data_IF_670858916948
#
_entry.id   IF_670858916948
#
_cell.length_a   1.000
_cell.length_b   1.000
_cell.length_c   1.000
_cell.angle_alpha   90.00
_cell.angle_beta   90.00
_cell.angle_gamma   90.00
#
_symmetry.space_group_name_H-M   'P 1'
#
loop_
_entity.id
_entity.type
_entity.pdbx_description
1 polymer ?
#
# COMPACT_ATOMS: atom_id res chain seq x y z
N UNK A 1 -42.72 -38.98 58.32
CA UNK A 1 -43.47 -39.62 57.31
C UNK A 1 -42.35 -39.39 56.07
N UNK A 2 -41.97 -41.23 55.50
CA UNK A 2 -41.62 -41.08 54.77
C UNK A 2 -41.60 -41.00 53.30
N UNK A 3 -40.89 -40.04 52.66
CA UNK A 3 -40.41 -40.58 51.03
C UNK A 3 -39.30 -40.44 50.53
N UNK A 4 -38.70 -41.37 50.40
CA UNK A 4 -37.25 -41.56 49.68
C UNK A 4 -37.22 -41.78 47.54
N UNK A 5 -36.54 -41.00 47.15
CA UNK A 5 -36.59 -41.30 45.87
C UNK A 5 -35.06 -39.97 44.68
N UNK A 6 -34.48 -40.57 44.09
CA UNK A 6 -33.85 -41.81 43.78
C UNK A 6 -32.62 -41.00 42.92
N UNK A 7 -30.95 -41.86 42.61
CA UNK A 7 -29.67 -41.34 42.19
C UNK A 7 -30.34 -41.88 40.59
N UNK A 8 -29.32 -40.54 39.89
CA UNK A 8 -29.28 -40.84 38.43
C UNK A 8 -27.43 -40.23 38.57
N UNK A 9 -26.45 -40.66 38.66
CA UNK A 9 -25.25 -40.73 37.78
C UNK A 9 -24.98 -40.94 36.26
N UNK A 10 -24.89 -39.61 35.72
CA UNK A 10 -24.08 -40.20 34.62
C UNK A 10 -22.55 -39.70 34.38
N UNK A 11 -21.81 -40.52 34.75
CA UNK A 11 -20.39 -40.45 34.57
C UNK A 11 -19.94 -40.67 32.81
N UNK A 12 -19.04 -40.03 32.10
CA UNK A 12 -18.58 -39.84 30.87
C UNK A 12 -17.07 -39.65 30.73
N UNK A 13 -16.51 -40.28 31.65
CA UNK A 13 -15.27 -40.52 30.53
C UNK A 13 -15.15 -41.11 29.23
N UNK A 14 -14.22 -40.57 28.12
CA UNK A 14 -13.85 -40.96 27.10
C UNK A 14 -12.47 -40.42 26.74
N UNK A 15 -11.36 -41.22 26.74
CA UNK A 15 -10.26 -40.90 26.47
C UNK A 15 -10.10 -40.72 24.91
N UNK A 16 -8.54 -40.65 24.75
CA UNK A 16 -8.42 -40.11 23.34
C UNK A 16 -8.04 -41.04 22.53
N UNK A 17 -7.82 -40.72 21.22
CA UNK A 17 -7.43 -41.41 19.65
C UNK A 17 -6.25 -41.55 19.31
N UNK A 18 -4.86 -42.31 19.61
CA UNK A 18 -4.04 -42.52 18.91
C UNK A 18 -3.46 -42.05 17.92
N UNK A 19 -2.11 -41.84 17.71
CA UNK A 19 -1.04 -41.56 16.79
C UNK A 19 -1.36 -43.21 16.25
N UNK A 20 -1.31 -43.42 15.10
CA UNK A 20 -0.26 -44.89 14.28
C UNK A 20 0.22 -43.76 12.85
N UNK A 21 1.74 -44.04 12.79
CA UNK A 21 2.47 -44.34 11.60
C UNK A 21 1.73 -45.22 10.44
N UNK A 22 1.99 -44.75 9.14
CA UNK A 22 2.29 -45.67 8.22
C UNK A 22 3.30 -44.95 7.14
N UNK A 23 4.69 -46.35 7.24
CA UNK A 23 6.03 -46.27 6.60
C UNK A 23 5.86 -47.19 5.74
N UNK A 24 6.70 -47.43 4.66
CA UNK A 24 6.96 -48.68 3.84
C UNK A 24 6.29 -49.16 2.95
N UNK A 25 6.83 -49.28 1.53
CA UNK A 25 7.17 -50.31 0.56
C UNK A 25 6.40 -50.26 -0.60
N UNK A 26 6.04 -50.13 -2.12
CA UNK A 26 7.24 -50.93 -2.40
C UNK A 26 7.45 -50.95 -4.25
N UNK A 27 8.27 -50.25 -4.72
CA UNK A 27 8.27 -50.67 -6.17
C UNK A 27 7.83 -51.48 -7.24
N UNK A 28 8.03 -50.97 -8.40
CA UNK A 28 7.84 -51.76 -9.78
C UNK A 28 7.83 -50.54 -10.88
N UNK A 29 8.46 -50.13 -12.01
CA UNK A 29 9.28 -51.02 -12.66
C UNK A 29 9.24 -50.95 -13.85
N UNK A 30 9.35 -50.32 -15.17
CA UNK A 30 9.63 -50.78 -16.51
C UNK A 30 9.93 -49.44 -17.70
N UNK A 31 10.96 -49.98 -18.36
CA UNK A 31 11.52 -49.30 -19.54
C UNK A 31 10.71 -48.92 -21.01
N UNK A 32 10.99 -47.89 -21.51
CA UNK A 32 11.20 -48.54 -22.80
C UNK A 32 12.01 -46.95 -24.27
N UNK A 33 13.02 -47.10 -24.23
CA UNK A 33 13.81 -46.37 -25.33
C UNK A 33 13.16 -45.54 -26.43
N UNK A 34 13.86 -44.59 -26.91
CA UNK A 34 14.93 -43.87 -28.08
C UNK A 34 14.43 -44.25 -29.29
N UNK A 35 14.50 -43.05 -30.07
CA UNK A 35 14.67 -42.92 -31.52
C UNK A 35 15.29 -41.78 -31.82
N UNK A 36 16.54 -41.22 -32.90
CA UNK A 36 16.78 -40.27 -33.08
C UNK A 36 16.10 -39.38 -34.88
N UNK A 37 16.49 -38.45 -34.83
CA UNK A 37 16.59 -37.70 -36.57
C UNK A 37 16.63 -36.49 -36.85
N UNK A 38 18.16 -35.84 -37.05
CA UNK A 38 17.94 -34.58 -37.67
C UNK A 38 17.77 -34.24 -38.60
N UNK A 39 17.77 -32.66 -38.74
CA UNK A 39 17.71 -32.06 -40.93
C UNK A 39 17.34 -31.02 -40.78
N UNK A 40 18.65 -29.82 -41.13
CA UNK A 40 19.02 -28.99 -41.73
C UNK A 40 18.01 -27.93 -42.01
N UNK A 41 17.06 -26.53 -42.05
CA UNK A 41 18.14 -25.44 -42.77
C UNK A 41 17.10 -24.94 -43.84
N UNK A 42 17.75 -23.62 -44.69
CA UNK A 42 16.12 -22.75 -44.26
C UNK A 42 15.61 -22.15 -45.74
N UNK A 43 14.82 -21.37 -45.62
CA UNK A 43 14.30 -20.36 -47.15
C UNK A 43 14.24 -19.30 -46.88
N UNK A 44 14.84 -18.31 -47.37
CA UNK A 44 14.59 -16.85 -47.84
C UNK A 44 13.54 -16.68 -48.97
N UNK A 45 12.66 -16.19 -49.28
CA UNK A 45 12.98 -14.79 -50.44
C UNK A 45 12.11 -13.72 -50.28
N UNK A 46 12.08 -12.80 -51.25
CA UNK A 46 11.49 -11.44 -50.78
C UNK A 46 10.86 -10.80 -52.28
N UNK A 47 10.28 -9.85 -52.29
CA UNK A 47 9.63 -8.92 -53.47
C UNK A 47 7.96 -9.08 -53.68
N UNK A 48 8.01 -7.55 -53.47
CA UNK A 48 6.48 -6.89 -54.20
C UNK A 48 6.37 -7.20 -55.62
N UNK A 49 5.27 -6.39 -56.35
CA UNK A 49 4.72 -4.88 -56.24
C UNK A 49 3.35 -4.46 -56.68
N UNK A 50 2.79 -3.60 -56.80
CA UNK A 50 1.74 -2.45 -57.35
C UNK A 50 0.31 -2.91 -57.49
N UNK A 51 -0.92 -2.53 -57.12
CA UNK A 51 -0.75 -0.77 -57.68
C UNK A 51 -2.43 -0.60 -57.35
N UNK A 52 -3.12 0.55 -57.13
CA UNK A 52 -3.72 1.52 -57.43
C UNK A 52 -5.36 1.10 -57.25
N UNK A 53 -6.19 1.70 -56.82
CA UNK A 53 -7.23 2.68 -57.22
C UNK A 53 -8.30 3.64 -55.98
N UNK A 54 -8.69 4.40 -56.20
CA UNK A 54 -9.21 5.46 -55.46
C UNK A 54 -10.49 5.97 -55.06
N UNK A 55 -10.75 6.84 -53.96
CA UNK A 55 -11.48 8.02 -54.27
C UNK A 55 -11.86 8.42 -52.65
N UNK A 56 -11.45 9.53 -52.74
CA UNK A 56 -12.47 10.52 -51.74
C UNK A 56 -13.14 10.32 -50.07
N UNK A 57 -13.22 11.53 -49.76
CA UNK A 57 -12.85 13.53 -48.92
C UNK A 57 -12.20 13.56 -48.34
N UNK A 58 -11.45 14.74 -48.10
CA UNK A 58 -11.34 16.02 -46.57
C UNK A 58 -12.12 15.84 -45.16
N UNK A 59 -10.59 16.53 -44.92
CA UNK A 59 -10.96 17.98 -43.65
C UNK A 59 -9.50 18.38 -43.66
N UNK A 60 -8.75 19.12 -44.19
CA UNK A 60 -8.28 20.03 -43.44
C UNK A 60 -7.22 20.24 -42.48
N UNK A 61 -6.27 21.46 -42.81
CA UNK A 61 -5.02 21.57 -42.46
C UNK A 61 -4.77 23.02 -41.21
N UNK A 62 -3.82 22.64 -40.46
CA UNK A 62 -2.84 23.74 -40.08
C UNK A 62 -2.79 25.14 -40.38
N UNK A 63 -2.31 26.32 -40.02
CA UNK A 63 -1.74 27.08 -39.73
C UNK A 63 -1.67 28.35 -40.91
N UNK A 64 -1.37 29.71 -40.74
CA UNK A 64 -0.07 30.27 -40.94
C UNK A 64 -0.21 31.95 -40.22
N UNK A 65 0.43 32.54 -39.66
CA UNK A 65 1.05 33.95 -39.22
C UNK A 65 0.21 35.06 -39.16
N UNK A 66 0.60 35.68 -38.09
CA UNK A 66 1.17 36.78 -38.17
C UNK A 66 0.53 38.62 -38.43
N UNK A 67 0.69 38.77 -37.25
CA UNK A 67 1.11 40.94 -37.11
C UNK A 67 -0.02 41.84 -37.86
N UNK A 68 0.11 42.33 -36.85
CA UNK A 68 -0.35 44.18 -37.36
C UNK A 68 -0.86 45.16 -35.83
N UNK A 69 -0.31 45.71 -34.80
CA UNK A 69 -0.45 46.63 -34.10
C UNK A 69 -1.50 47.85 -34.66
N UNK A 70 -2.22 48.76 -33.87
CA UNK A 70 -2.55 49.51 -33.77
C UNK A 70 -3.57 49.86 -32.72
N UNK A 71 -2.94 51.34 -31.85
CA UNK A 71 -3.48 51.72 -30.49
C UNK A 71 -4.52 53.01 -31.01
N UNK A 72 -5.53 52.33 -30.23
CA UNK A 72 -6.39 53.80 -29.40
C UNK A 72 -7.24 53.23 -28.14
N UNK A 73 -7.34 53.71 -27.18
CA UNK A 73 -7.91 55.23 -26.45
C UNK A 73 -8.99 55.13 -25.89
N UNK A 74 -9.01 55.40 -24.63
CA UNK A 74 -10.28 55.74 -23.34
C UNK A 74 -10.92 54.67 -22.93
N UNK A 75 -10.38 54.80 -21.60
CA UNK A 75 -11.32 54.89 -20.18
C UNK A 75 -12.61 53.95 -19.81
N UNK A 76 -12.90 53.45 -18.69
CA UNK A 76 -14.05 53.82 -17.98
C UNK A 76 -13.87 52.58 -16.87
N UNK A 77 -13.18 52.98 -15.73
CA UNK A 77 -13.54 52.76 -14.46
C UNK A 77 -14.53 51.45 -13.88
N UNK A 78 -14.41 50.26 -13.66
CA UNK A 78 -15.27 49.67 -12.98
C UNK A 78 -14.68 49.11 -11.60
N UNK A 79 -15.37 48.83 -10.45
CA UNK A 79 -14.99 48.67 -8.99
C UNK A 79 -14.36 47.16 -8.86
N UNK A 80 -13.47 47.21 -7.73
CA UNK A 80 -12.63 46.40 -7.12
C UNK A 80 -14.00 45.57 -6.18
N UNK A 81 -14.26 44.56 -6.73
CA UNK A 81 -15.08 43.48 -5.78
C UNK A 81 -13.88 42.15 -5.30
N UNK A 82 -13.40 43.00 -4.07
CA UNK A 82 -13.24 41.82 -2.77
C UNK A 82 -12.99 40.37 -3.25
N UNK A 83 -11.96 39.90 -2.94
CA UNK A 83 -10.70 38.68 -3.30
C UNK A 83 -11.76 37.87 -2.29
N UNK A 84 -12.13 37.06 -2.63
CA UNK A 84 -12.81 35.73 -2.02
C UNK A 84 -12.11 34.93 -1.77
N UNK A 85 -10.80 34.66 -1.37
CA UNK A 85 -9.56 34.15 -1.28
C UNK A 85 -10.17 32.83 0.00
N UNK A 86 -11.12 31.59 -0.79
CA UNK A 86 -10.80 30.47 0.05
C UNK A 86 -9.64 30.47 1.17
N UNK A 87 -9.50 30.76 2.11
CA UNK A 87 -8.28 30.36 2.85
C UNK A 87 -8.79 28.85 3.29
N UNK A 88 -7.74 28.03 2.77
CA UNK A 88 -7.30 26.92 2.90
C UNK A 88 -6.99 26.58 4.39
N UNK A 89 -7.31 26.93 5.25
CA UNK A 89 -7.48 27.45 6.95
C UNK A 89 -6.24 25.87 7.17
N UNK A 90 -4.58 26.03 7.36
CA UNK A 90 -4.21 25.26 7.33
C UNK A 90 -4.05 24.58 8.61
N UNK A 91 -5.26 23.92 9.03
CA UNK A 91 -5.09 23.10 10.48
C UNK A 91 -4.02 22.40 10.36
N UNK A 92 -3.15 22.84 11.14
CA UNK A 92 -1.75 22.32 11.96
C UNK A 92 -1.48 20.47 12.58
N UNK A 93 -0.96 20.22 11.34
CA UNK A 93 -0.80 18.52 11.47
C UNK A 93 -0.87 18.85 13.25
N UNK A 94 -1.51 17.18 13.67
CA UNK A 94 -0.90 17.06 15.37
C UNK A 94 0.59 16.68 15.44
N UNK A 95 0.81 16.97 16.58
CA UNK A 95 2.54 16.89 17.46
C UNK A 95 2.31 15.04 17.53
N UNK A 96 3.93 15.02 17.34
CA UNK A 96 4.02 13.47 17.19
C UNK A 96 4.22 13.23 18.69
N UNK A 97 3.52 12.07 18.96
CA UNK A 97 3.19 11.29 20.42
C UNK A 97 5.16 11.05 20.74
N UNK A 98 5.63 10.85 19.97
CA UNK A 98 7.33 10.52 20.62
C UNK A 98 7.90 11.29 19.75
N UNK A 99 8.23 12.62 20.06
CA UNK A 99 9.71 13.12 18.88
C UNK A 99 10.92 12.59 19.34
N UNK A 100 11.63 12.52 18.25
CA UNK A 100 12.69 12.54 17.62
C UNK A 100 13.73 13.40 16.92
N UNK A 101 14.72 13.07 17.33
CA UNK A 101 16.06 13.93 16.30
C UNK A 101 16.70 12.68 15.10
N UNK A 102 16.37 12.03 15.58
CA UNK A 102 16.74 10.50 14.28
C UNK A 102 16.01 11.15 13.10
N UNK A 103 17.39 11.06 11.86
CA UNK A 103 16.47 11.29 10.58
C UNK A 103 17.08 10.12 9.73
N UNK A 104 16.44 9.56 8.95
CA UNK A 104 16.03 8.71 7.55
C UNK A 104 17.40 8.41 7.17
N UNK A 105 17.84 7.22 7.27
CA UNK A 105 19.12 6.90 6.04
C UNK A 105 19.40 5.46 6.08
N UNK A 106 20.08 4.88 5.75
CA UNK A 106 19.98 3.65 5.20
C UNK A 106 20.54 2.71 6.52
N UNK A 107 19.38 1.58 6.65
CA UNK A 107 19.72 0.72 7.65
C UNK A 107 20.63 0.18 7.73
N UNK A 108 21.07 -0.04 9.18
CA UNK A 108 22.00 -1.37 9.21
C UNK A 108 21.55 -2.80 9.31
N UNK A 109 22.42 -3.81 9.05
CA UNK A 109 21.54 -5.30 9.09
C UNK A 109 20.94 -6.05 10.57
N UNK A 110 20.94 -4.96 11.58
CA UNK A 110 21.13 -5.30 12.59
C UNK A 110 19.36 -4.42 12.76
N UNK A 111 19.71 -3.20 12.33
CA UNK A 111 18.24 -2.19 12.39
C UNK A 111 17.11 -3.06 11.65
N UNK A 112 17.75 -3.22 10.39
CA UNK A 112 17.36 -4.22 9.24
C UNK A 112 16.29 -6.06 10.01
N UNK A 113 17.60 -6.59 11.05
CA UNK A 113 16.52 -7.45 11.81
C UNK A 113 15.98 -7.35 12.74
N UNK A 114 15.80 -6.23 13.40
CA UNK A 114 14.90 -5.79 14.44
C UNK A 114 13.32 -5.39 13.85
N UNK A 115 13.43 -4.75 12.78
CA UNK A 115 12.59 -4.36 12.15
C UNK A 115 12.07 -5.34 11.52
N UNK A 116 12.25 -6.52 11.19
CA UNK A 116 11.66 -7.68 10.22
C UNK A 116 11.16 -8.64 11.61
N UNK A 117 11.49 -8.81 12.69
CA UNK A 117 11.09 -9.43 13.68
C UNK A 117 9.85 -8.31 14.52
N UNK A 118 9.61 -7.17 13.88
CA UNK A 118 8.44 -6.40 14.89
C UNK A 118 7.28 -6.55 13.67
N UNK A 119 7.62 -6.29 11.99
CA UNK A 119 6.90 -6.22 11.23
C UNK A 119 6.82 -7.75 11.10
N UNK A 120 6.71 -9.17 11.02
CA UNK A 120 6.35 -10.51 11.67
C UNK A 120 5.43 -10.36 12.87
N UNK A 121 5.34 -9.76 13.96
CA UNK A 121 4.46 -9.57 15.11
C UNK A 121 3.38 -8.75 14.79
N UNK A 122 3.32 -7.93 13.91
CA UNK A 122 2.44 -6.97 13.64
C UNK A 122 1.59 -7.74 12.70
N UNK A 123 2.26 -8.46 11.71
CA UNK A 123 0.95 -9.13 10.94
C UNK A 123 0.88 -10.58 11.12
N UNK A 124 1.05 -11.17 12.29
CA UNK A 124 0.68 -12.32 13.25
C UNK A 124 -1.01 -11.47 13.82
N UNK A 125 -0.68 -9.92 14.21
CA UNK A 125 -1.93 -9.91 14.62
C UNK A 125 -2.53 -8.52 13.83
N UNK A 126 -2.66 -8.66 12.78
CA UNK A 126 -3.13 -7.74 11.60
C UNK A 126 -4.59 -6.60 11.56
N UNK A 127 -5.17 -7.23 12.72
CA UNK A 127 -6.78 -6.75 13.04
C UNK A 127 -6.46 -5.81 14.31
N UNK A 128 -4.92 -5.52 14.87
CA UNK A 128 -5.01 -4.51 16.13
C UNK A 128 -4.01 -3.55 15.76
N UNK A 129 -4.19 -2.50 15.92
CA UNK A 129 -2.95 -1.36 15.87
C UNK A 129 -1.33 -2.02 16.68
N UNK A 130 -0.70 -1.52 15.74
CA UNK A 130 0.68 -1.96 16.64
C UNK A 130 1.94 -0.71 16.84
N UNK A 131 3.02 -0.81 17.77
CA UNK A 131 3.62 0.50 18.03
C UNK A 131 4.88 -0.19 18.09
N UNK A 132 6.02 -0.03 16.27
CA UNK A 132 7.24 -0.24 16.27
C UNK A 132 8.24 0.84 17.32
N UNK A 133 9.16 -0.02 17.65
CA UNK A 133 10.32 1.00 19.04
C UNK A 133 11.29 0.15 18.10
N UNK A 134 11.31 1.68 16.83
CA UNK A 134 13.11 1.85 16.28
C UNK A 134 13.98 3.29 17.09
N UNK A 135 14.69 3.19 16.54
CA UNK A 135 15.94 4.36 16.55
C UNK A 135 15.74 5.18 18.26
N UNK A 136 15.01 4.17 19.25
CA UNK A 136 15.09 4.91 20.32
C UNK A 136 13.45 6.13 20.48
N UNK A 137 12.61 5.68 19.94
CA UNK A 137 11.15 5.98 19.78
C UNK A 137 10.62 4.92 19.21
N UNK A 138 9.30 5.59 19.43
CA UNK A 138 7.50 4.87 19.36
C UNK A 138 7.53 5.71 18.04
N UNK A 139 6.78 4.99 17.07
CA UNK A 139 5.71 5.01 16.46
C UNK A 139 4.77 3.70 16.10
N UNK A 140 3.54 4.60 16.13
CA UNK A 140 1.90 3.74 16.13
C UNK A 140 1.54 3.70 14.66
N UNK A 141 0.96 2.79 14.63
CA UNK A 141 0.18 2.27 13.28
C UNK A 141 -1.10 1.38 13.17
N UNK A 142 -2.22 1.77 12.82
CA UNK A 142 -3.05 1.21 13.02
C UNK A 142 -3.52 0.18 12.86
N UNK A 143 -4.83 -0.86 12.80
CA UNK A 143 -5.14 -1.97 12.28
C UNK A 143 -4.91 -2.15 10.61
N UNK A 144 -4.68 -2.96 10.15
CA UNK A 144 -4.67 -3.57 8.58
C UNK A 144 -6.27 -3.16 8.20
N UNK A 145 -6.22 -2.23 6.79
CA UNK A 145 -7.74 -1.91 6.72
C UNK A 145 -8.14 -3.25 5.85
N UNK A 146 -9.34 -3.73 5.84
CA UNK A 146 -9.55 -4.30 4.91
C UNK A 146 -9.32 -6.17 4.47
N UNK A 147 -9.00 -6.53 5.70
CA UNK A 147 -8.50 -8.24 6.29
C UNK A 147 -9.39 -8.80 5.22
N UNK A 148 -11.20 -8.90 5.52
CA UNK A 148 -12.34 -9.43 5.35
C UNK A 148 -12.84 -9.29 3.81
N UNK A 149 -12.41 -8.24 3.25
CA UNK A 149 -13.14 -7.69 1.95
C UNK A 149 -12.02 -7.62 0.70
N UNK A 150 -11.47 -8.94 0.58
CA UNK A 150 -10.37 -9.07 -0.07
C UNK A 150 -11.47 -9.97 -1.33
N UNK A 151 -12.03 -9.16 -2.50
CA UNK A 151 -12.32 -9.44 -3.67
C UNK A 151 -11.47 -10.62 -4.38
N UNK A 152 -11.29 -11.99 -4.22
CA UNK A 152 -10.61 -12.91 -5.49
C UNK A 152 -10.47 -12.25 -6.79
N UNK A 153 -9.41 -11.61 -7.27
CA UNK A 153 -8.99 -11.95 -8.77
C UNK A 153 -8.55 -10.28 -9.50
N UNK A 154 -8.11 -9.46 -8.59
CA UNK A 154 -7.02 -8.58 -8.69
C UNK A 154 -5.61 -8.83 -8.79
N UNK A 155 -5.16 -9.74 -9.40
CA UNK A 155 -3.70 -10.54 -9.57
C UNK A 155 -3.46 -10.34 -10.83
N UNK A 156 -3.15 -9.21 -11.36
CA UNK A 156 -2.40 -9.34 -12.36
C UNK A 156 -1.15 -8.40 -12.22
N UNK A 157 -0.66 -8.90 -11.71
CA UNK A 157 0.93 -8.55 -11.65
C UNK A 157 2.03 -8.56 -12.73
N UNK A 158 1.99 -7.36 -13.61
CA UNK A 158 2.51 -7.13 -14.47
C UNK A 158 4.32 -7.70 -14.21
N UNK A 159 4.92 -8.76 -14.51
CA UNK A 159 6.11 -9.16 -14.88
C UNK A 159 7.00 -9.08 -13.86
N UNK A 160 7.16 -8.22 -12.85
CA UNK A 160 7.52 -7.92 -11.56
C UNK A 160 7.14 -7.52 -10.26
N UNK A 161 6.64 -8.91 -9.97
CA UNK A 161 5.84 -8.82 -8.30
C UNK A 161 6.92 -8.13 -7.66
N UNK A 162 6.85 -6.91 -7.22
CA UNK A 162 7.34 -6.03 -6.43
C UNK A 162 7.15 -6.63 -5.01
N UNK A 163 6.41 -7.16 -4.35
CA UNK A 163 6.45 -8.14 -3.17
C UNK A 163 6.97 -9.80 -3.43
N UNK A 164 7.28 -10.05 -2.61
CA UNK A 164 7.46 -11.84 -2.53
C UNK A 164 6.86 -12.34 -2.68
N UNK A 165 6.69 -13.47 -2.88
CA UNK A 165 5.43 -14.67 -3.56
C UNK A 165 5.11 -15.55 -1.72
N UNK A 166 5.76 -15.46 -1.23
CA UNK A 166 5.22 -16.11 0.40
C UNK A 166 5.20 -15.10 1.33
N UNK A 167 4.05 -14.36 1.13
CA UNK A 167 3.30 -13.31 2.03
C UNK A 167 2.38 -13.52 2.40
N UNK A 168 1.42 -12.86 3.60
CA UNK A 168 -0.02 -13.16 3.94
C UNK A 168 -0.66 -12.38 2.81
N UNK A 169 -2.20 -12.77 2.60
CA UNK A 169 -2.70 -12.16 1.57
C UNK A 169 -2.62 -10.43 2.04
N UNK A 170 -3.25 -10.17 2.91
CA UNK A 170 -3.13 -8.81 3.69
C UNK A 170 -2.20 -8.07 3.54
N UNK A 171 -0.84 -8.46 3.25
CA UNK A 171 0.21 -7.70 3.52
C UNK A 171 0.06 -7.42 1.67
N UNK A 172 -0.31 -5.87 1.90
CA UNK A 172 -0.22 -5.21 -0.12
C UNK A 172 0.70 -4.30 0.16
N UNK A 173 0.81 -3.65 -0.58
CA UNK A 173 0.99 -2.41 -0.48
C UNK A 173 1.13 -1.50 -0.06
N UNK A 174 -0.24 -0.97 -0.19
CA UNK A 174 -0.84 -0.22 0.75
C UNK A 174 0.15 -0.18 2.45
N UNK A 175 -0.57 -1.53 2.87
CA UNK A 175 0.23 -1.67 4.07
C UNK A 175 1.07 -1.73 4.37
N UNK A 176 2.39 -2.22 3.41
CA UNK A 176 4.10 -1.45 4.00
C UNK A 176 4.32 -0.21 3.81
N UNK A 177 3.58 0.35 2.83
CA UNK A 177 3.77 1.98 3.02
C UNK A 177 2.56 2.78 3.88
N UNK A 178 1.97 2.53 4.62
CA UNK A 178 1.48 2.77 5.63
C UNK A 178 2.40 2.68 6.91
N UNK A 179 2.85 1.19 6.94
CA UNK A 179 3.77 1.24 8.04
C UNK A 179 4.99 2.08 7.77
N UNK A 180 5.60 2.46 6.39
CA UNK A 180 7.00 2.87 6.46
C UNK A 180 6.18 4.29 6.56
N UNK A 181 5.61 5.21 6.42
CA UNK A 181 4.86 6.10 6.77
C UNK A 181 4.67 6.63 8.33
N UNK A 182 3.81 5.79 9.28
CA UNK A 182 3.96 5.65 10.51
C UNK A 182 5.16 5.74 11.59
N UNK A 183 6.55 4.84 10.60
CA UNK A 183 7.91 5.23 11.06
C UNK A 183 8.84 6.08 10.92
N UNK A 184 7.87 7.41 9.96
CA UNK A 184 9.05 8.52 9.87
C UNK A 184 9.28 9.37 11.14
N UNK A 185 10.61 9.88 11.12
CA UNK A 185 10.54 10.65 12.40
C UNK A 185 9.73 11.57 12.62
N UNK A 186 9.55 11.83 13.50
CA UNK A 186 7.95 12.69 14.11
C UNK A 186 6.72 12.44 12.84
N UNK A 187 6.78 11.61 11.90
CA UNK A 187 5.47 11.16 11.45
C UNK A 187 5.84 12.01 9.88
N UNK A 188 6.74 12.66 9.95
CA UNK A 188 7.36 13.21 8.78
C UNK A 188 8.54 13.10 7.87
N UNK A 189 8.58 13.07 6.51
CA UNK A 189 9.52 12.91 5.44
C UNK A 189 8.86 13.17 3.99
N UNK A 190 10.52 13.04 3.19
CA UNK A 190 10.21 13.00 2.18
C UNK A 190 9.63 11.74 1.37
N UNK A 191 9.08 11.61 0.14
CA UNK A 191 9.12 10.23 -0.68
C UNK A 191 10.17 9.55 -0.63
N UNK A 192 11.13 9.91 -0.32
CA UNK A 192 12.76 9.65 -0.76
C UNK A 192 12.71 8.53 0.67
N UNK A 193 12.60 9.16 1.35
CA UNK A 193 12.89 8.59 3.28
C UNK A 193 11.68 7.25 3.21
N UNK A 194 10.45 7.48 2.84
CA UNK A 194 9.69 6.19 2.76
C UNK A 194 10.14 4.88 2.06
N UNK A 195 10.53 5.71 0.89
CA UNK A 195 10.70 4.23 0.18
C UNK A 195 12.26 3.80 1.10
N UNK A 196 13.39 4.60 1.81
CA UNK A 196 14.53 3.94 1.97
C UNK A 196 13.45 3.26 3.03
N UNK A 197 12.82 3.39 4.00
CA UNK A 197 11.91 2.73 5.30
C UNK A 197 11.21 1.31 4.52
N UNK A 198 10.98 1.73 3.56
CA UNK A 198 9.89 0.88 3.08
C UNK A 198 11.24 -0.53 2.60
N UNK A 199 12.21 -0.19 2.06
CA UNK A 199 13.10 -1.41 1.30
C UNK A 199 13.75 -2.60 2.66
N UNK A 200 13.67 -1.98 3.94
CA UNK A 200 13.55 -2.94 5.19
C UNK A 200 12.70 -3.86 4.80
N UNK A 201 11.74 -4.08 4.63
CA UNK A 201 10.41 -4.80 4.48
C UNK A 201 11.17 -6.06 3.96
N UNK A 202 10.86 -7.50 4.88
CA UNK A 202 10.82 -8.93 4.24
C UNK A 202 9.88 -9.16 3.08
N UNK A 203 9.09 -8.47 2.61
CA UNK A 203 7.72 -8.68 2.05
C UNK A 203 8.06 -7.89 0.67
N UNK A 204 9.01 -6.68 0.83
CA UNK A 204 9.62 -6.25 -0.55
C UNK A 204 10.29 -7.10 -1.36
N UNK A 205 10.32 -7.42 -2.54
CA UNK A 205 11.47 -8.23 -3.43
C UNK A 205 12.67 -7.52 -3.32
N UNK A 206 13.66 -8.17 -3.13
CA UNK A 206 15.25 -7.77 -3.21
C UNK A 206 15.65 -6.60 -4.54
N UNK A 207 14.90 -7.40 -5.82
CA UNK A 207 15.31 -7.12 -6.85
C UNK A 207 14.56 -5.63 -6.85
N UNK A 208 13.44 -5.17 -6.25
CA UNK A 208 12.85 -3.97 -6.52
C UNK A 208 13.91 -2.63 -6.89
N UNK A 209 13.66 -2.51 -8.00
CA UNK A 209 14.86 -1.24 -8.33
C UNK A 209 13.75 0.45 -7.78
N UNK A 210 14.36 1.41 -6.99
CA UNK A 210 14.65 2.35 -6.48
C UNK A 210 13.24 3.59 -7.54
N UNK A 211 13.07 3.13 -8.73
CA UNK A 211 12.07 4.13 -10.12
C UNK A 211 11.19 3.20 -9.61
N UNK A 212 11.09 2.27 -9.84
CA UNK A 212 9.65 1.41 -9.12
C UNK A 212 9.02 1.43 -7.55
N UNK A 213 10.02 1.54 -6.93
CA UNK A 213 9.56 1.84 -5.69
C UNK A 213 9.18 3.52 -5.39
N UNK A 214 9.66 4.17 -5.96
CA UNK A 214 9.22 5.38 -5.85
C UNK A 214 7.59 5.67 -6.61
N UNK A 215 7.51 4.95 -7.79
CA UNK A 215 6.37 4.83 -8.73
C UNK A 215 4.93 4.45 -8.02
N UNK A 216 5.40 3.55 -7.17
CA UNK A 216 4.43 2.75 -6.55
C UNK A 216 4.25 3.28 -5.42
N UNK A 217 4.98 3.93 -4.70
CA UNK A 217 4.94 4.39 -3.47
C UNK A 217 3.99 5.83 -3.31
N UNK A 218 4.64 6.62 -4.55
CA UNK A 218 3.82 7.45 -4.94
C UNK A 218 1.93 7.01 -5.17
N UNK A 219 1.96 6.18 -5.99
CA UNK A 219 0.22 5.91 -6.45
C UNK A 219 -0.42 5.15 -5.01
N UNK A 220 0.29 4.72 -4.13
CA UNK A 220 0.00 4.25 -2.62
C UNK A 220 -0.87 5.39 -1.84
N UNK A 221 0.03 6.44 -1.97
CA UNK A 221 -0.01 7.31 -0.95
C UNK A 221 -1.02 8.44 -1.60
N UNK A 222 -1.12 8.28 -2.96
CA UNK A 222 -2.08 9.07 -3.38
C UNK A 222 -3.90 8.36 -2.94
N UNK A 223 -3.57 7.15 -3.11
CA UNK A 223 -4.68 6.20 -2.44
C UNK A 223 -5.19 6.44 -1.48
N UNK A 224 -4.14 6.59 -0.22
CA UNK A 224 -4.13 6.62 1.40
C UNK A 224 -4.91 7.97 1.83
N UNK A 225 -4.02 9.36 0.81
CA UNK A 225 -4.90 10.73 1.25
C UNK A 225 -6.10 10.93 0.87
N UNK A 226 -7.02 10.01 -0.02
CA UNK A 226 -8.08 10.40 -0.40
C UNK A 226 -8.89 9.15 0.23
N UNK A 227 -8.39 8.72 1.58
CA UNK A 227 -9.07 7.20 2.27
C UNK A 227 -10.58 8.10 3.46
N UNK A 228 -11.50 7.89 3.93
CA UNK A 228 -12.35 8.69 4.54
C UNK A 228 -12.24 9.09 6.07
N UNK A 229 -11.05 8.19 6.36
CA UNK A 229 -10.06 8.57 7.55
C UNK A 229 -8.43 8.66 6.84
N UNK A 230 -8.05 9.58 6.57
CA UNK A 230 -6.74 9.55 5.22
C UNK A 230 -5.76 9.26 6.43
N UNK A 231 -4.79 8.16 6.64
CA UNK A 231 -3.82 8.76 7.48
C UNK A 231 -2.55 9.36 7.21
N UNK A 232 -2.67 9.94 5.93
CA UNK A 232 -1.54 10.39 5.33
C UNK A 232 -1.50 12.05 4.58
N UNK A 233 -1.14 12.56 4.57
CA UNK A 233 -1.23 14.60 3.76
C UNK A 233 0.02 14.79 3.25
N UNK A 234 0.01 15.58 2.35
CA UNK A 234 1.00 16.40 1.68
C UNK A 234 1.10 17.72 1.61
N UNK A 235 2.67 17.85 2.41
CA UNK A 235 2.65 19.49 2.83
C UNK A 235 3.29 20.15 1.52
N UNK A 236 2.54 20.74 0.54
CA UNK A 236 3.41 21.15 -0.49
C UNK A 236 4.18 22.10 -0.25
N UNK A 237 4.51 23.07 0.93
CA UNK A 237 5.24 23.86 0.94
C UNK A 237 6.79 23.68 1.33
N UNK A 238 6.69 22.31 2.25
CA UNK A 238 7.33 21.45 2.74
C UNK A 238 8.08 20.50 1.83
N UNK A 239 7.08 20.39 0.90
CA UNK A 239 7.23 19.10 -0.01
C UNK A 239 7.57 17.44 0.84
N UNK A 240 7.04 17.58 2.11
CA UNK A 240 6.78 16.28 2.68
C UNK A 240 5.58 15.50 2.59
N UNK A 241 5.51 14.31 2.73
CA UNK A 241 4.43 13.30 4.01
C UNK A 241 4.67 13.59 4.94
N UNK A 242 3.49 13.73 5.71
CA UNK A 242 3.07 13.81 7.06
C UNK A 242 1.86 12.62 7.37
N UNK A 243 2.24 11.83 8.52
CA UNK A 243 1.25 10.66 9.15
C UNK A 243 0.14 11.29 10.14
N UNK A 244 -0.66 11.70 9.60
CA UNK A 244 -2.03 12.17 10.29
C UNK A 244 -1.98 11.20 11.87
N UNK A 245 -2.02 10.00 12.29
CA UNK A 245 -2.30 9.92 12.78
C UNK A 245 -1.03 9.40 14.31
N UNK A 246 0.18 9.81 13.89
CA UNK A 246 1.27 10.47 14.91
C UNK A 246 1.23 10.93 16.34
N UNK A 247 -0.15 11.38 16.15
CA UNK A 247 -0.75 11.58 17.48
C UNK A 247 -1.56 10.42 18.65
N UNK A 248 -1.41 9.03 17.76
CA UNK A 248 -2.21 8.51 18.64
C UNK A 248 -2.07 7.10 18.60
N UNK A 249 -2.60 6.34 20.03
CA UNK A 249 -2.08 5.72 20.76
C UNK A 249 -2.64 4.12 20.37
N UNK A 250 -2.35 3.06 20.56
CA UNK A 250 -3.02 1.97 20.28
C UNK A 250 -4.35 1.39 20.66
N UNK A 251 -4.68 1.74 21.69
CA UNK A 251 -6.19 1.99 22.60
C UNK A 251 -6.93 3.24 21.84
N UNK A 252 -6.77 4.22 21.29
CA UNK A 252 -7.36 4.98 20.48
C UNK A 252 -7.83 4.22 19.04
N UNK A 253 -6.98 3.70 18.52
CA UNK A 253 -7.52 2.96 17.03
C UNK A 253 -8.57 1.53 17.57
N UNK A 254 -8.34 1.20 18.81
CA UNK A 254 -9.07 0.01 19.40
C UNK A 254 -10.68 0.58 19.29
N UNK A 255 -10.46 1.80 19.97
CA UNK A 255 -12.00 2.50 20.23
C UNK A 255 -12.15 2.62 19.05
N UNK A 256 -11.88 3.49 17.99
CA UNK A 256 -12.40 4.05 16.76
C UNK A 256 -12.86 2.46 15.75
N UNK A 257 -12.21 1.55 16.09
CA UNK A 257 -12.44 -0.06 15.63
C UNK A 257 -14.20 -0.05 15.68
N UNK A 258 -14.28 -0.61 17.03
CA UNK A 258 -15.46 -0.95 17.81
C UNK A 258 -16.58 0.01 17.44
N UNK A 259 -16.67 1.82 17.58
CA UNK A 259 -17.21 2.19 17.21
C UNK A 259 -17.72 2.73 16.06
N UNK A 260 -17.12 2.06 14.73
CA UNK A 260 -17.64 2.82 13.73
C UNK A 260 -17.33 4.13 13.48
N UNK A 261 -16.55 4.75 13.44
CA UNK A 261 -16.06 5.78 13.05
C UNK A 261 -17.19 7.14 13.14
N UNK A 262 -17.76 6.91 14.62
CA UNK A 262 -18.98 8.17 14.81
C UNK A 262 -17.76 9.22 15.47
N UNK A 263 -17.61 10.17 14.51
CA UNK A 263 -16.26 11.07 14.32
C UNK A 263 -16.89 12.12 14.26
N UNK A 264 -17.84 12.54 15.49
CA UNK A 264 -18.37 14.13 15.75
C UNK A 264 -17.31 14.77 16.10
N UNK A 265 -16.40 14.58 17.11
CA UNK A 265 -15.60 15.21 17.47
C UNK A 265 -14.13 15.56 16.68
N UNK A 266 -14.08 15.45 15.80
CA UNK A 266 -12.79 15.93 15.02
C UNK A 266 -13.61 17.04 13.87
N UNK A 267 -14.81 16.64 13.69
CA UNK A 267 -15.43 17.27 12.63
C UNK A 267 -15.82 19.21 12.66
N UNK A 268 -15.77 19.21 13.62
CA UNK A 268 -15.96 20.83 13.83
C UNK A 268 -14.91 22.03 13.46
N UNK A 269 -13.66 21.44 12.90
CA UNK A 269 -13.06 22.03 12.41
C UNK A 269 -12.43 22.13 10.81
N UNK A 270 -13.44 21.27 10.03
CA UNK A 270 -12.99 21.61 8.26
C UNK A 270 -14.18 21.73 8.39
N UNK A 271 -15.21 21.93 8.21
CA UNK A 271 -16.44 22.90 7.19
C UNK A 271 -16.73 24.39 8.51
N UNK A 272 -15.65 25.26 8.50
CA UNK A 272 -16.15 26.72 8.65
C UNK A 272 -14.86 27.59 7.98
#
# INVERSE_FOLDING_TARGET
MEKKSKLETVDSEQQPYNVMDNMYASSSGSDSEEIIGSKHLPSTTSFSPSSSVASTTDACVALNESTAALQSGLNMSIVADDDGSISERSVTPPPPLFPTDWSVRKATDEEIRSFREQEKRRYENPHMAFTYKQHSYDSVVGPVKGIYTQAPGISKARGHSMLVANRPNFVTILTLVRDATARLPNGEGTRADICELLKSSQYISPTATDQILQTIVSGALDRMHTEHDPCVKYDAKRKIWIYLHRNRTEQEFERCEINGCNYNHITVYWYI
#
